data_IF_831941588866
#
_entry.id   IF_831941588866
#
_cell.length_a   1.000
_cell.length_b   1.000
_cell.length_c   1.000
_cell.angle_alpha   90.00
_cell.angle_beta   90.00
_cell.angle_gamma   90.00
#
_symmetry.space_group_name_H-M   'P 1'
#
loop_
_entity.id
_entity.type
_entity.pdbx_description
1 polymer ?
#
# COMPACT_ATOMS: atom_id res chain seq x y z
N UNK A 1 0.67 16.67 -20.86
CA UNK A 1 1.27 16.41 -19.93
C UNK A 1 0.15 15.31 -19.11
N UNK A 2 0.50 14.34 -19.33
CA UNK A 2 -0.18 13.15 -18.96
C UNK A 2 -1.18 13.21 -17.33
N UNK A 3 -2.30 12.87 -17.56
CA UNK A 3 -3.08 13.19 -15.95
C UNK A 3 -2.86 12.72 -14.61
N UNK A 4 -1.68 11.80 -15.06
CA UNK A 4 -1.02 10.99 -13.63
C UNK A 4 -0.09 12.07 -13.16
N UNK A 5 0.78 12.36 -13.52
CA UNK A 5 1.99 13.19 -13.56
C UNK A 5 1.26 13.92 -12.42
N UNK A 6 0.25 14.68 -12.89
CA UNK A 6 0.13 15.73 -12.05
C UNK A 6 -1.30 15.80 -10.86
N UNK A 7 -1.86 14.47 -11.22
CA UNK A 7 -2.36 13.75 -10.05
C UNK A 7 -2.04 12.91 -9.03
N UNK A 8 -0.93 12.63 -9.14
CA UNK A 8 -0.30 11.98 -7.78
C UNK A 8 1.02 12.72 -7.43
N UNK A 9 1.55 13.74 -8.31
CA UNK A 9 3.05 14.31 -7.87
C UNK A 9 3.63 13.94 -8.47
N UNK A 10 3.67 12.87 -9.71
CA UNK A 10 4.85 12.25 -9.79
C UNK A 10 5.59 12.53 -11.28
N UNK A 11 6.43 13.70 -10.50
CA UNK A 11 7.20 15.07 -11.64
C UNK A 11 8.28 14.80 -12.20
N UNK A 12 8.63 14.58 -13.57
CA UNK A 12 9.82 13.90 -14.34
C UNK A 12 9.40 14.18 -15.94
N UNK A 13 10.02 14.20 -16.21
CA UNK A 13 10.46 13.88 -17.73
C UNK A 13 11.32 13.44 -18.68
N UNK A 14 11.86 12.25 -17.96
CA UNK A 14 12.91 11.20 -18.15
C UNK A 14 12.04 9.81 -18.47
N UNK A 15 13.38 9.39 -19.22
CA UNK A 15 12.43 8.40 -20.06
C UNK A 15 11.78 7.60 -19.03
N UNK A 16 12.46 6.80 -17.74
CA UNK A 16 12.26 5.77 -16.50
C UNK A 16 11.33 6.55 -16.18
N UNK A 17 11.41 7.87 -15.72
CA UNK A 17 9.97 8.04 -14.89
C UNK A 17 9.05 8.10 -15.93
N UNK A 18 8.86 8.13 -17.00
CA UNK A 18 7.69 7.72 -18.40
C UNK A 18 7.47 5.98 -18.46
N UNK A 19 8.66 5.71 -18.28
CA UNK A 19 8.19 4.25 -17.99
C UNK A 19 7.40 3.40 -16.80
N UNK A 20 8.11 4.46 -15.62
CA UNK A 20 6.89 3.80 -14.43
C UNK A 20 5.73 4.38 -14.59
N UNK A 21 5.50 5.55 -15.24
CA UNK A 21 4.19 5.88 -15.42
C UNK A 21 3.59 4.85 -16.17
N UNK A 22 3.47 4.50 -17.38
CA UNK A 22 3.43 3.05 -17.85
C UNK A 22 3.06 1.71 -17.80
N UNK A 23 4.23 1.23 -16.78
CA UNK A 23 4.20 0.44 -15.87
C UNK A 23 2.72 0.18 -15.10
N UNK A 24 2.52 1.52 -14.29
CA UNK A 24 1.56 1.84 -13.72
C UNK A 24 0.10 1.35 -14.04
N UNK A 25 -0.05 2.17 -14.88
CA UNK A 25 -1.01 2.49 -16.18
C UNK A 25 -1.51 1.11 -16.30
N UNK A 26 -0.22 -0.20 -16.56
CA UNK A 26 -0.57 -1.30 -17.24
C UNK A 26 -1.49 -1.97 -16.12
N UNK A 27 -0.43 -2.33 -15.22
CA UNK A 27 -0.38 -3.27 -13.89
C UNK A 27 -1.63 -3.16 -12.54
N UNK A 28 -2.05 -1.38 -12.93
CA UNK A 28 -3.17 -0.59 -12.37
C UNK A 28 -4.82 -1.78 -11.74
N UNK A 29 -4.84 -1.82 -13.22
CA UNK A 29 -6.20 -2.87 -13.50
C UNK A 29 -5.96 -4.11 -13.19
N UNK A 30 -5.31 -4.90 -12.63
CA UNK A 30 -4.36 -6.13 -12.24
C UNK A 30 -4.60 -6.57 -10.87
N UNK A 31 -5.15 -7.93 -10.37
CA UNK A 31 -5.54 -8.38 -9.15
C UNK A 31 -3.92 -9.04 -8.59
N UNK A 32 -2.58 -8.62 -9.10
CA UNK A 32 -1.54 -9.17 -8.88
C UNK A 32 -1.01 -8.34 -6.93
N UNK A 33 -0.07 -8.93 -6.89
CA UNK A 33 0.76 -8.42 -5.81
C UNK A 33 1.92 -7.53 -6.62
N UNK A 34 2.50 -6.38 -5.76
CA UNK A 34 3.54 -5.31 -6.95
C UNK A 34 4.65 -5.16 -5.89
N UNK A 35 5.33 -5.35 -6.44
CA UNK A 35 6.97 -4.75 -5.46
C UNK A 35 7.24 -3.36 -5.77
N UNK A 36 7.38 -2.61 -5.08
CA UNK A 36 7.79 -1.04 -5.75
C UNK A 36 9.41 -0.80 -4.94
N UNK A 37 10.19 -1.15 -5.75
CA UNK A 37 11.83 -0.81 -5.38
C UNK A 37 12.51 0.50 -5.79
N UNK A 38 13.45 1.15 -4.95
CA UNK A 38 14.05 1.88 -5.00
C UNK A 38 14.59 2.41 -3.74
N UNK A 39 15.32 3.69 -3.83
CA UNK A 39 16.22 4.69 -2.10
C UNK A 39 14.91 5.39 -1.03
N UNK A 40 15.68 4.88 -0.59
CA UNK A 40 14.50 5.91 0.93
C UNK A 40 14.29 7.37 0.35
N UNK A 41 13.30 7.54 0.23
CA UNK A 41 12.87 9.21 -0.10
C UNK A 41 12.50 9.10 -1.88
N UNK A 42 12.60 8.30 -2.57
CA UNK A 42 12.30 8.29 -4.21
C UNK A 42 10.40 8.35 -4.29
N UNK A 43 9.82 8.84 -3.40
CA UNK A 43 8.65 9.05 -4.16
C UNK A 43 7.73 7.53 -3.61
N UNK A 44 8.09 6.07 -3.72
CA UNK A 44 7.33 5.16 -3.81
C UNK A 44 6.08 5.14 -3.11
N UNK A 45 5.79 5.87 -1.99
CA UNK A 45 4.36 5.92 -1.87
C UNK A 45 3.44 7.12 -2.87
N UNK A 46 3.73 7.81 -3.63
CA UNK A 46 3.65 8.56 -4.42
C UNK A 46 2.81 7.03 -6.15
N UNK A 47 3.74 6.54 -6.26
CA UNK A 47 3.79 5.53 -6.61
C UNK A 47 2.52 4.12 -6.32
N UNK A 48 2.79 4.05 -4.86
CA UNK A 48 1.66 2.97 -4.83
C UNK A 48 -0.08 3.29 -4.32
N UNK A 49 -0.13 4.78 -4.40
CA UNK A 49 -1.23 5.41 -4.40
C UNK A 49 -1.71 5.74 -5.66
N UNK A 50 -0.70 5.73 -6.65
CA UNK A 50 -1.43 5.84 -8.37
C UNK A 50 -2.48 4.68 -8.41
N UNK A 51 -0.91 3.25 -7.96
CA UNK A 51 -1.55 2.19 -8.20
C UNK A 51 -2.92 1.74 -7.90
N UNK A 52 -3.50 2.38 -6.62
CA UNK A 52 -4.55 1.72 -5.90
C UNK A 52 -5.57 2.60 -7.01
N UNK A 53 -5.45 4.10 -6.45
CA UNK A 53 -6.52 5.16 -7.37
C UNK A 53 -6.83 4.65 -8.84
N UNK A 54 -6.02 3.86 -9.40
CA UNK A 54 -6.15 3.70 -11.15
C UNK A 54 -6.77 1.91 -10.80
N UNK A 55 -6.32 1.87 -9.78
CA UNK A 55 -6.91 0.12 -10.20
C UNK A 55 -8.52 -0.05 -10.02
N UNK A 56 -9.34 -1.46 -10.13
CA UNK A 56 -10.64 -1.88 -9.74
C UNK A 56 -11.07 -1.50 -8.51
N UNK A 57 -9.98 -1.74 -7.40
CA UNK A 57 -10.57 -1.52 -5.89
C UNK A 57 -9.75 -0.10 -5.46
N UNK A 58 -10.26 1.22 -6.61
CA UNK A 58 -9.80 2.18 -6.47
C UNK A 58 -10.83 3.21 -5.20
N UNK A 59 -11.76 2.35 -4.65
CA UNK A 59 -12.99 2.93 -3.72
C UNK A 59 -13.41 1.85 -2.45
N UNK A 60 -12.42 0.83 -2.34
CA UNK A 60 -11.96 -0.05 -1.30
C UNK A 60 -11.19 1.34 -0.21
N UNK A 61 -10.76 0.10 0.97
CA UNK A 61 -9.92 0.66 1.56
C UNK A 61 -8.44 0.73 0.78
N UNK A 62 -7.94 2.17 1.83
CA UNK A 62 -6.23 2.23 1.11
C UNK A 62 -5.79 2.02 2.41
N UNK A 63 -4.95 1.15 2.93
CA UNK A 63 -4.38 1.12 4.06
C UNK A 63 -2.38 0.84 4.04
N UNK A 64 -1.94 1.87 5.02
CA UNK A 64 -0.34 1.88 4.70
C UNK A 64 0.35 1.61 6.23
N UNK A 65 0.63 0.41 6.23
CA UNK A 65 1.76 -0.29 7.23
C UNK A 65 3.15 0.05 7.06
N UNK A 66 3.37 0.97 8.29
CA UNK A 66 4.92 1.11 8.18
C UNK A 66 5.53 0.04 9.19
N UNK A 67 6.07 -1.26 9.01
CA UNK A 67 6.79 -2.25 9.64
C UNK A 67 7.61 -2.02 10.15
N UNK A 68 8.09 -0.41 9.66
CA UNK A 68 9.44 -0.56 10.76
C UNK A 68 8.95 0.02 12.06
N UNK A 69 7.69 0.73 12.26
CA UNK A 69 6.99 1.36 13.51
C UNK A 69 6.61 0.43 14.19
N UNK A 70 6.24 -1.14 13.11
CA UNK A 70 5.50 -2.03 14.88
C UNK A 70 6.81 -2.74 15.73
N UNK A 71 6.54 -3.30 16.58
CA UNK A 71 7.10 -3.62 17.77
C UNK A 71 7.50 -5.13 17.31
N UNK A 72 9.03 -5.77 17.58
CA UNK A 72 9.49 -6.99 16.89
C UNK A 72 8.63 -8.28 17.57
N UNK A 73 7.59 -7.99 18.30
CA UNK A 73 6.78 -8.69 19.11
C UNK A 73 5.18 -8.73 19.01
N UNK A 74 5.41 -7.83 17.67
CA UNK A 74 3.81 -7.67 17.74
C UNK A 74 2.83 -7.47 16.10
N UNK A 75 4.10 -8.01 15.25
CA UNK A 75 3.78 -7.70 13.85
C UNK A 75 2.73 -8.53 13.17
N UNK A 76 2.79 -9.84 13.53
CA UNK A 76 1.70 -11.01 13.23
C UNK A 76 0.18 -10.48 13.82
N UNK A 77 0.40 -10.26 15.09
CA UNK A 77 -1.19 -9.59 16.12
C UNK A 77 -1.11 -8.57 15.39
N UNK A 78 -0.93 -7.19 14.80
CA UNK A 78 -1.08 -6.01 14.02
C UNK A 78 -1.65 -6.70 12.46
N UNK A 79 -0.56 -7.47 11.25
CA UNK A 79 -1.12 -7.74 10.57
C UNK A 79 -2.31 -8.29 10.29
N UNK A 80 -2.74 -9.37 11.17
CA UNK A 80 -3.74 -10.10 11.06
C UNK A 80 -4.95 -10.74 12.48
N UNK A 81 -4.55 -9.54 13.68
CA UNK A 81 -5.68 -9.08 14.45
C UNK A 81 -5.29 -10.48 15.66
N UNK A 82 -5.93 -10.46 16.80
CA UNK A 82 -6.15 -11.23 17.61
C UNK A 82 -7.64 -11.43 18.40
N UNK A 83 -8.11 -12.20 19.18
CA UNK A 83 -8.97 -12.41 19.78
C UNK A 83 -8.68 -11.94 21.22
N UNK A 84 -9.18 -11.98 22.20
CA UNK A 84 -8.91 -11.18 23.67
C UNK A 84 -8.75 -12.98 24.22
N UNK A 85 -7.64 -12.60 24.99
CA UNK A 85 -6.96 -13.78 25.46
C UNK A 85 -6.26 -14.96 25.62
N UNK A 86 -5.81 -13.95 23.48
CA UNK A 86 -5.03 -15.03 23.19
C UNK A 86 -3.58 -15.10 23.47
N UNK A 87 -3.21 -13.86 24.23
CA UNK A 87 -1.85 -13.87 24.68
C UNK A 87 -2.02 -12.63 25.96
N UNK A 88 -1.11 -12.65 27.15
CA UNK A 88 -0.91 -11.37 28.05
C UNK A 88 -0.67 -10.24 27.76
N UNK A 89 -1.85 -9.60 27.91
CA UNK A 89 -2.40 -8.14 27.49
C UNK A 89 -3.39 -8.23 26.75
N UNK A 90 -3.78 -9.16 26.37
CA UNK A 90 -5.19 -9.20 24.95
C UNK A 90 -6.24 -8.75 25.85
N UNK A 91 -6.64 -7.42 25.93
CA UNK A 91 -7.90 -7.35 26.79
C UNK A 91 -8.88 -7.23 25.99
N UNK A 92 -8.74 -7.07 24.97
CA UNK A 92 -9.74 -6.71 23.67
C UNK A 92 -9.45 -7.59 22.83
N UNK A 93 -10.95 -7.86 21.24
CA UNK A 93 -10.73 -8.36 20.03
C UNK A 93 -10.06 -7.25 19.02
N UNK A 94 -8.90 -7.73 18.46
CA UNK A 94 -8.35 -5.99 17.48
C UNK A 94 -8.79 -7.15 16.05
N UNK A 95 -8.93 -6.29 15.36
CA UNK A 95 -9.05 -6.64 13.43
C UNK A 95 -7.55 -6.36 13.15
N UNK A 96 -6.62 -7.61 12.56
CA UNK A 96 -5.34 -7.23 11.64
C UNK A 96 -6.10 -6.12 10.46
N UNK A 97 -4.65 -5.23 10.26
CA UNK A 97 -4.46 -4.54 9.16
C UNK A 97 -4.92 -5.35 7.18
N UNK A 98 -4.66 -6.85 7.35
CA UNK A 98 -5.42 -7.51 6.15
C UNK A 98 -6.91 -7.44 6.48
N UNK A 99 -7.41 -7.55 7.46
CA UNK A 99 -8.70 -7.44 7.83
C UNK A 99 -9.66 -5.71 7.35
N UNK A 100 -8.70 -4.88 7.73
CA UNK A 100 -9.06 -3.48 7.51
C UNK A 100 -8.44 -3.19 5.91
N UNK A 101 -8.09 -3.90 5.38
CA UNK A 101 -7.93 -3.60 3.76
C UNK A 101 -8.47 -4.70 2.97
N UNK A 102 -9.66 -5.36 3.61
CA UNK A 102 -10.50 -6.35 2.70
C UNK A 102 -11.01 -5.57 1.80
N UNK A 103 -11.46 -6.07 0.00
CA UNK A 103 -12.00 -5.42 -0.66
C UNK A 103 -10.89 -4.04 -1.26
N UNK A 104 -9.46 -3.84 -0.79
CA UNK A 104 -8.83 -2.87 -0.90
C UNK A 104 -7.49 -3.04 -1.28
N UNK A 105 -6.52 -1.68 -0.51
CA UNK A 105 -4.73 -2.13 -0.86
C UNK A 105 -5.01 -2.01 0.52
N UNK A 106 -3.37 -2.95 0.47
CA UNK A 106 -2.62 -3.20 1.41
C UNK A 106 -0.99 -2.52 0.96
N UNK A 107 -0.51 -1.63 1.99
CA UNK A 107 0.68 -1.12 1.34
C UNK A 107 1.63 -1.23 2.88
#
# INVERSE_FOLDING_TARGET
>A
MRNIEQKYGIIGKSEEILQVIRVIEQVAPSNISILIYGESGSGKELVAKALHDLSLRKHGPYVIVNCGAIPAGTIESELFGHRKGSFTGSTEDRKGFFETADKGTIL
#
